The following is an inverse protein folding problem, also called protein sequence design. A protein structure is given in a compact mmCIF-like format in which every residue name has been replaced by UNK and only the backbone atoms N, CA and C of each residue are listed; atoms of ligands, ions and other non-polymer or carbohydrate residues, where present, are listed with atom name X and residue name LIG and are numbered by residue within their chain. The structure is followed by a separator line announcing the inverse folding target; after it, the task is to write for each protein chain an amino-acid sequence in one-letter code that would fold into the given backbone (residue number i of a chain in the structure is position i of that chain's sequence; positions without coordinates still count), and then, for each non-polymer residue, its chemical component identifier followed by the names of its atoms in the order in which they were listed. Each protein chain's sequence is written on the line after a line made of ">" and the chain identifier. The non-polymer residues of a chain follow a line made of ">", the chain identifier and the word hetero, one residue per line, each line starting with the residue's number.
data_IF_485647767406
#
_entry.id   IF_485647767406
#
_cell.length_a   1.000
_cell.length_b   1.000
_cell.length_c   1.000
_cell.angle_alpha   90.00
_cell.angle_beta   90.00
_cell.angle_gamma   90.00
#
_symmetry.space_group_name_H-M   'P 1'
#
loop_
_entity.id
_entity.type
_entity.pdbx_description
1 polymer ?
#
# COMPACT_ATOMS: atom_id res chain seq x y z
N UNK A 1 10.69 -71.44 51.62
CA UNK A 1 11.82 -70.95 51.15
C UNK A 1 11.40 -69.74 49.97
N UNK A 2 12.26 -68.92 49.37
CA UNK A 2 12.09 -67.48 48.23
C UNK A 2 10.58 -66.50 49.12
N UNK A 3 10.60 -65.34 49.39
CA UNK A 3 11.87 -64.04 49.31
C UNK A 3 10.79 -63.28 48.43
N UNK A 4 10.76 -61.95 49.48
CA UNK A 4 10.39 -61.13 49.48
C UNK A 4 9.90 -59.99 48.09
N UNK A 5 9.19 -59.02 48.90
CA UNK A 5 8.97 -57.23 48.29
C UNK A 5 7.70 -56.91 46.95
N UNK A 6 6.84 -56.00 47.58
CA UNK A 6 6.27 -55.63 46.46
C UNK A 6 6.63 -54.31 46.28
N UNK A 7 5.74 -53.95 44.98
CA UNK A 7 5.97 -52.67 44.37
C UNK A 7 4.97 -51.92 44.51
N UNK A 8 4.30 -50.47 44.82
CA UNK A 8 3.59 -50.07 45.20
C UNK A 8 3.12 -49.16 43.83
N UNK A 9 1.63 -48.77 43.83
CA UNK A 9 1.21 -47.96 42.89
C UNK A 9 2.03 -46.91 42.86
N UNK A 10 1.76 -46.48 41.51
CA UNK A 10 2.74 -45.53 40.53
C UNK A 10 1.46 -43.92 41.16
N UNK A 11 1.81 -43.22 42.49
CA UNK A 11 1.87 -42.05 43.11
C UNK A 11 1.65 -40.98 41.74
N UNK A 12 0.78 -40.00 41.87
CA UNK A 12 0.80 -39.12 41.16
C UNK A 12 1.85 -38.31 41.82
N UNK A 13 2.65 -37.91 40.55
CA UNK A 13 3.41 -36.54 40.85
C UNK A 13 4.74 -37.08 39.39
N UNK A 14 4.56 -36.44 38.27
CA UNK A 14 5.50 -35.69 37.10
C UNK A 14 4.59 -35.00 35.96
N UNK A 15 4.09 -34.45 36.17
CA UNK A 15 3.73 -33.38 34.81
C UNK A 15 3.96 -31.83 35.70
N UNK A 16 5.25 -32.08 36.38
CA UNK A 16 5.24 -30.72 36.61
C UNK A 16 6.87 -29.97 36.36
N UNK A 17 6.68 -28.55 35.81
CA UNK A 17 8.05 -28.35 35.52
C UNK A 17 8.58 -27.87 34.55
N UNK A 18 7.55 -27.75 33.38
CA UNK A 18 7.92 -27.35 31.95
C UNK A 18 7.39 -25.99 31.32
N UNK A 19 5.92 -26.07 31.50
CA UNK A 19 5.14 -24.66 31.55
C UNK A 19 5.50 -23.56 32.28
N UNK A 20 6.77 -23.65 32.68
CA UNK A 20 6.71 -22.47 33.31
C UNK A 20 8.08 -22.15 32.92
N UNK A 21 8.19 -22.08 32.13
CA UNK A 21 9.49 -20.80 31.38
C UNK A 21 8.12 -20.11 31.02
N UNK A 22 7.63 -19.17 32.11
CA UNK A 22 8.21 -17.75 32.55
C UNK A 22 9.18 -17.69 31.81
N UNK A 23 9.55 -17.50 30.68
CA UNK A 23 9.34 -16.40 29.41
C UNK A 23 9.18 -15.17 30.40
N UNK A 24 10.27 -14.58 30.74
CA UNK A 24 10.16 -12.85 31.00
C UNK A 24 9.51 -12.42 29.80
N UNK A 25 8.64 -12.34 29.48
CA UNK A 25 7.71 -12.28 28.42
C UNK A 25 8.48 -10.71 28.08
N UNK A 26 9.10 -10.60 27.29
CA UNK A 26 9.76 -9.44 26.68
C UNK A 26 9.12 -8.55 26.42
N UNK A 27 8.53 -7.45 27.14
CA UNK A 27 8.02 -6.38 26.57
C UNK A 27 8.08 -5.83 25.63
N UNK A 28 7.11 -5.69 24.73
CA UNK A 28 7.69 -4.89 23.57
C UNK A 28 6.52 -3.69 23.40
N UNK A 29 6.94 -2.58 22.55
CA UNK A 29 5.74 -1.78 22.36
C UNK A 29 5.51 -1.68 20.76
N UNK A 30 3.77 -1.51 20.95
CA UNK A 30 3.65 -1.80 19.58
C UNK A 30 3.01 -0.12 19.40
N UNK A 31 2.08 -0.38 18.20
CA UNK A 31 1.31 0.80 17.88
C UNK A 31 -0.13 0.36 17.61
N UNK A 32 -1.32 1.41 17.57
CA UNK A 32 -2.00 1.10 17.41
C UNK A 32 -2.99 2.62 17.20
N UNK A 33 -3.19 2.85 15.98
CA UNK A 33 -3.91 4.39 15.79
C UNK A 33 -2.34 5.58 15.84
N UNK A 34 -1.44 5.28 16.28
CA UNK A 34 -0.23 6.27 16.37
C UNK A 34 -0.21 6.03 18.21
N UNK A 35 -0.85 5.34 18.65
CA UNK A 35 -1.03 5.13 20.16
C UNK A 35 0.20 4.06 20.37
N UNK A 36 0.96 3.66 21.18
CA UNK A 36 2.01 3.17 22.28
C UNK A 36 1.50 2.00 23.06
N UNK A 37 1.38 0.60 22.95
CA UNK A 37 0.96 -0.08 23.61
C UNK A 37 2.29 -1.24 24.28
N UNK A 38 1.90 -1.55 25.27
CA UNK A 38 3.29 -2.24 25.93
C UNK A 38 2.72 -3.47 25.81
N UNK A 39 3.30 -4.82 24.94
CA UNK A 39 2.47 -6.44 25.23
C UNK A 39 3.57 -6.82 25.40
N UNK A 40 3.38 -7.89 25.48
CA UNK A 40 4.40 -9.38 25.40
C UNK A 40 4.68 -9.67 24.07
N UNK A 41 5.92 -10.19 24.03
CA UNK A 41 6.49 -10.30 22.52
C UNK A 41 6.02 -11.77 22.26
N UNK A 42 5.76 -12.22 20.95
CA UNK A 42 5.27 -13.47 20.68
C UNK A 42 4.12 -13.70 20.75
N UNK A 43 3.74 -14.81 20.03
CA UNK A 43 2.04 -15.43 19.91
C UNK A 43 1.16 -14.64 20.41
N UNK A 44 0.34 -13.32 19.80
CA UNK A 44 -0.88 -12.61 20.44
C UNK A 44 -2.10 -12.66 19.49
N UNK A 45 -3.29 -13.13 20.67
CA UNK A 45 -4.60 -13.03 19.71
C UNK A 45 -4.74 -11.87 18.93
N UNK A 46 -5.24 -11.97 17.99
CA UNK A 46 -5.27 -10.66 17.52
C UNK A 46 -6.74 -10.02 18.49
N UNK A 47 -7.94 -10.78 18.81
CA UNK A 47 -8.88 -9.98 20.03
C UNK A 47 -7.84 -9.45 20.87
N UNK A 48 -7.16 -9.95 21.66
CA UNK A 48 -6.46 -9.32 22.68
C UNK A 48 -5.72 -7.91 22.13
N UNK A 49 -5.42 -7.48 20.75
CA UNK A 49 -4.66 -6.43 20.54
C UNK A 49 -6.30 -5.41 20.35
N UNK A 50 -6.98 -5.66 20.10
CA UNK A 50 -8.21 -4.86 20.00
C UNK A 50 -8.92 -4.27 21.13
N UNK A 51 -8.52 -5.29 22.06
CA UNK A 51 -8.60 -4.73 23.78
C UNK A 51 -7.74 -4.21 24.43
N UNK A 52 -6.82 -3.60 23.60
CA UNK A 52 -5.80 -2.39 24.31
C UNK A 52 -6.04 -1.19 24.00
N UNK A 53 -6.88 -0.90 23.34
CA UNK A 53 -7.74 0.62 23.06
C UNK A 53 -8.47 1.12 23.80
N UNK A 54 -8.73 2.04 24.25
CA UNK A 54 -9.93 2.98 24.89
C UNK A 54 -10.71 3.71 24.41
N UNK A 55 -12.21 3.39 23.95
CA UNK A 55 -12.77 1.97 24.34
C UNK A 55 -12.22 0.86 23.33
N UNK A 56 -12.20 -0.40 23.53
CA UNK A 56 -11.85 -1.53 23.15
C UNK A 56 -12.87 -1.17 21.49
N UNK A 57 -11.37 -1.72 20.89
CA UNK A 57 -12.12 -1.48 18.96
C UNK A 57 -13.33 -2.90 18.72
N UNK A 58 -14.65 -2.00 18.14
CA UNK A 58 -15.29 -3.27 18.12
C UNK A 58 -15.10 -3.93 17.44
N UNK A 59 -15.87 -6.02 17.23
CA UNK A 59 -15.59 -6.21 16.17
C UNK A 59 -16.02 -5.78 14.72
N UNK A 60 -17.28 -4.59 14.67
CA UNK A 60 -17.14 -4.75 13.05
C UNK A 60 -16.50 -3.56 12.57
N UNK A 61 -15.32 -3.15 13.10
CA UNK A 61 -14.31 -2.40 12.63
C UNK A 61 -12.97 -3.57 12.36
N UNK A 62 -12.60 -3.06 10.92
CA UNK A 62 -11.69 -3.72 10.91
C UNK A 62 -9.96 -3.34 11.68
N UNK A 63 -8.89 -4.50 11.69
CA UNK A 63 -7.77 -4.13 12.41
C UNK A 63 -6.59 -4.39 11.32
N UNK A 64 -5.59 -3.72 11.13
CA UNK A 64 -4.88 -3.64 9.75
C UNK A 64 -3.39 -3.65 10.72
N UNK A 65 -2.38 -4.38 9.69
CA UNK A 65 -1.04 -4.55 10.33
C UNK A 65 -0.30 -3.78 8.91
N UNK A 66 0.21 -2.34 9.43
CA UNK A 66 1.24 -1.88 8.55
C UNK A 66 2.74 -2.55 8.52
N UNK A 67 2.56 -2.96 6.78
CA UNK A 67 4.05 -3.62 6.43
C UNK A 67 4.82 -2.84 5.40
N UNK A 68 5.95 -2.37 6.29
CA UNK A 68 6.69 -1.30 5.22
C UNK A 68 6.64 -1.36 3.65
N UNK A 69 7.08 -2.37 3.30
CA UNK A 69 7.17 -2.62 2.24
C UNK A 69 6.26 -3.57 1.11
N UNK A 70 4.78 -3.67 1.66
CA UNK A 70 3.75 -4.42 1.24
C UNK A 70 2.84 -3.57 1.40
N UNK A 71 1.22 -4.61 1.00
CA UNK A 71 0.10 -4.26 1.16
C UNK A 71 -0.37 -4.64 2.85
N UNK A 72 -1.11 -3.39 3.07
CA UNK A 72 -1.02 -3.51 4.41
C UNK A 72 -2.41 -5.00 4.33
N UNK A 73 -1.70 -5.40 6.20
CA UNK A 73 -2.77 -7.11 5.85
C UNK A 73 -3.93 -6.75 6.41
N UNK A 74 -5.09 -7.04 6.01
CA UNK A 74 -6.31 -7.28 7.64
C UNK A 74 -5.64 -8.19 8.17
N UNK A 75 -6.44 -8.31 9.47
CA UNK A 75 -6.22 -9.20 10.56
C UNK A 75 -7.82 -9.74 10.89
N UNK A 76 -7.76 -10.92 10.55
CA UNK A 76 -9.04 -11.68 11.23
C UNK A 76 -8.99 -11.97 12.80
N UNK A 77 -10.09 -11.26 13.46
CA UNK A 77 -10.14 -11.42 15.08
C UNK A 77 -9.59 -12.67 15.80
N UNK A 78 -10.00 -13.64 14.99
CA UNK A 78 -9.90 -15.09 15.56
C UNK A 78 -8.36 -15.78 15.57
N UNK A 79 -7.68 -14.88 14.58
CA UNK A 79 -6.16 -15.16 14.31
C UNK A 79 -5.01 -15.00 15.21
N UNK A 80 -4.20 -15.98 15.70
CA UNK A 80 -2.97 -14.88 16.35
C UNK A 80 -1.61 -14.61 15.22
N UNK A 81 -1.04 -13.37 15.64
CA UNK A 81 0.32 -13.06 15.01
C UNK A 81 1.28 -13.02 16.32
N UNK A 82 2.52 -12.91 15.48
CA UNK A 82 3.87 -13.09 16.28
C UNK A 82 3.90 -11.70 16.66
N UNK A 83 3.94 -10.98 18.00
CA UNK A 83 3.47 -9.47 18.54
C UNK A 83 5.27 -9.48 18.39
N UNK A 84 5.99 -8.42 17.56
CA UNK A 84 7.46 -8.11 17.82
C UNK A 84 7.35 -6.43 18.25
N UNK A 85 8.28 -5.99 18.35
CA UNK A 85 8.90 -4.73 18.81
C UNK A 85 9.08 -3.64 17.46
N UNK A 86 8.02 -2.60 17.69
CA UNK A 86 7.62 -1.79 16.48
C UNK A 86 6.59 -1.79 15.48
N UNK A 87 5.96 -3.16 15.81
CA UNK A 87 4.86 -3.47 14.99
C UNK A 87 4.00 -2.15 15.21
N UNK A 88 2.96 -1.99 13.80
CA UNK A 88 1.88 -0.66 13.60
C UNK A 88 1.09 -1.53 13.06
N UNK A 89 -0.43 -0.97 13.91
CA UNK A 89 -2.01 -1.46 13.43
C UNK A 89 -2.60 -0.11 13.52
N UNK A 90 -3.60 -0.29 12.59
CA UNK A 90 -4.86 0.98 12.72
C UNK A 90 -5.89 0.05 12.46
N UNK A 91 -6.88 1.16 13.15
CA UNK A 91 -8.49 0.49 12.90
C UNK A 91 -9.40 1.22 12.26
N UNK A 92 -9.01 2.23 11.36
CA UNK A 92 -9.34 2.79 10.77
C UNK A 92 -8.75 3.70 9.66
N UNK A 93 -9.16 3.83 7.60
CA UNK A 93 -8.27 4.77 7.14
C UNK A 93 -9.51 5.65 6.59
N UNK A 94 -9.17 7.26 7.56
CA UNK A 94 -9.82 8.22 6.65
C UNK A 94 -9.97 8.43 5.48
N UNK A 95 -11.05 9.46 4.65
CA UNK A 95 -10.69 9.70 3.34
C UNK A 95 -9.73 9.80 3.05
N UNK A 96 -8.30 9.34 2.06
CA UNK A 96 -7.47 9.92 1.44
C UNK A 96 -7.68 10.58 -0.28
N UNK A 97 -7.73 12.08 -0.12
CA UNK A 97 -7.92 12.71 -0.96
C UNK A 97 -6.89 12.62 -2.00
N UNK A 98 -6.93 11.98 -3.51
CA UNK A 98 -5.70 12.09 -4.14
C UNK A 98 -6.50 12.50 -5.64
N UNK A 99 -5.52 12.85 -6.32
CA UNK A 99 -5.92 13.27 -7.57
C UNK A 99 -5.13 12.65 -9.22
N UNK A 100 -6.11 12.25 -9.95
CA UNK A 100 -5.89 11.88 -10.94
C UNK A 100 -6.02 12.24 -12.09
N UNK A 101 -5.54 12.96 -12.74
CA UNK A 101 -5.94 13.85 -14.08
C UNK A 101 -6.79 15.18 -13.73
N UNK A 102 -6.18 15.56 -12.90
CA UNK A 102 -6.76 16.22 -12.32
C UNK A 102 -8.49 16.70 -11.42
N UNK A 103 -8.81 15.46 -11.22
CA UNK A 103 -9.79 14.85 -11.10
C UNK A 103 -9.62 14.26 -9.23
N UNK A 104 -10.60 15.17 -8.47
CA UNK A 104 -9.54 14.55 -7.21
C UNK A 104 -11.19 13.18 -6.83
N UNK A 105 -10.15 12.24 -5.75
CA UNK A 105 -11.29 10.91 -5.77
C UNK A 105 -10.71 10.90 -4.16
N UNK A 106 -11.73 10.49 -3.76
CA UNK A 106 -11.40 9.65 -2.02
C UNK A 106 -10.89 8.22 -2.42
N UNK A 107 -10.55 7.67 -1.64
CA UNK A 107 -9.55 6.43 -1.67
C UNK A 107 -9.68 5.80 0.07
N UNK A 108 -9.78 4.83 0.40
CA UNK A 108 -9.83 4.43 1.96
C UNK A 108 -9.09 3.77 2.21
N UNK A 109 -7.75 3.62 1.24
CA UNK A 109 -6.60 2.54 1.35
C UNK A 109 -5.56 3.22 1.42
N UNK A 110 -4.42 2.91 2.55
CA UNK A 110 -3.36 3.73 2.88
C UNK A 110 -2.13 3.48 1.71
N UNK A 111 -2.35 2.53 1.34
CA UNK A 111 -1.31 2.12 0.23
C UNK A 111 -2.09 1.26 -0.97
N UNK A 112 -2.01 1.75 -2.34
CA UNK A 112 -2.63 1.23 -3.70
C UNK A 112 -1.20 0.34 -4.36
N UNK A 113 -1.51 -0.75 -5.24
CA UNK A 113 -0.78 -0.91 -6.38
C UNK A 113 -1.11 -0.31 -7.55
N UNK A 114 -0.43 -0.13 -8.43
CA UNK A 114 -0.59 0.64 -9.80
C UNK A 114 -1.56 0.22 -10.27
N UNK A 115 -2.63 -1.22 -10.54
CA UNK A 115 -3.67 -2.08 -10.40
C UNK A 115 -4.36 -1.56 -10.04
N UNK A 116 -4.73 -1.35 -8.80
CA UNK A 116 -5.54 -0.47 -8.12
C UNK A 116 -5.81 0.75 -8.41
N UNK A 117 -5.07 1.55 -8.19
CA UNK A 117 -4.97 3.27 -8.75
C UNK A 117 -5.35 3.49 -10.52
N UNK A 118 -5.37 2.29 -11.53
CA UNK A 118 -5.84 2.45 -12.73
C UNK A 118 -7.16 2.28 -12.68
N UNK A 119 -8.03 1.83 -11.55
CA UNK A 119 -9.54 1.61 -11.66
C UNK A 119 -10.31 2.85 -10.75
N UNK A 120 -9.67 3.50 -9.94
CA UNK A 120 -10.03 4.79 -9.19
C UNK A 120 -10.93 5.14 -9.89
N UNK A 121 -10.13 5.80 -11.10
CA UNK A 121 -11.06 6.70 -12.28
C UNK A 121 -12.67 5.62 -13.23
N UNK A 122 -13.98 6.36 -13.09
CA UNK A 122 -14.19 5.98 -13.60
C UNK A 122 -15.13 6.69 -15.21
N UNK A 123 -14.33 6.50 -16.23
CA UNK A 123 -14.25 4.81 -16.66
C UNK A 123 -12.36 4.83 -16.63
N UNK A 124 -12.42 3.42 -16.02
CA UNK A 124 -10.63 2.93 -15.49
C UNK A 124 -9.84 3.67 -16.68
N UNK A 125 -8.49 3.84 -16.08
CA UNK A 125 -7.57 4.13 -16.62
C UNK A 125 -7.28 3.36 -18.19
N UNK A 126 -7.46 3.51 -19.06
CA UNK A 126 -7.13 2.40 -20.08
C UNK A 126 -5.43 1.63 -20.58
N UNK A 127 -6.19 0.40 -20.75
CA UNK A 127 -4.33 -0.33 -20.63
C UNK A 127 -2.88 0.46 -21.71
N UNK A 128 -3.41 0.94 -22.52
CA UNK A 128 -2.64 1.75 -23.53
C UNK A 128 -1.92 3.38 -23.35
N UNK A 129 -2.48 3.63 -21.63
CA UNK A 129 -2.33 4.83 -21.04
C UNK A 129 -0.85 4.15 -20.03
N UNK A 130 -0.03 5.13 -19.35
CA UNK A 130 0.57 4.77 -18.18
C UNK A 130 0.12 5.80 -17.15
N UNK A 131 0.43 5.15 -15.79
CA UNK A 131 -0.04 5.91 -15.12
C UNK A 131 1.21 6.69 -14.29
N UNK A 132 1.47 7.91 -14.02
CA UNK A 132 2.66 8.26 -13.27
C UNK A 132 2.64 9.29 -11.87
N UNK A 133 3.27 9.18 -11.11
CA UNK A 133 2.91 9.86 -9.62
C UNK A 133 3.96 10.72 -10.21
N UNK A 134 3.31 12.31 -9.80
CA UNK A 134 3.80 13.78 -9.75
C UNK A 134 4.43 13.76 -8.40
N UNK A 135 6.15 13.86 -8.26
CA UNK A 135 7.18 14.03 -7.14
C UNK A 135 7.59 15.25 -7.44
N UNK A 136 6.74 16.46 -6.26
CA UNK A 136 7.17 17.43 -6.34
C UNK A 136 8.77 17.91 -6.60
N UNK A 137 9.47 18.70 -7.25
CA UNK A 137 11.02 19.11 -7.84
C UNK A 137 11.75 17.99 -8.19
N UNK A 138 10.81 16.84 -8.34
CA UNK A 138 11.16 15.61 -9.25
C UNK A 138 11.26 15.04 -9.97
N UNK A 139 11.70 14.40 -11.21
CA UNK A 139 10.87 13.96 -12.15
C UNK A 139 9.64 13.05 -12.14
N UNK A 140 8.65 12.68 -12.58
CA UNK A 140 7.74 12.00 -11.91
C UNK A 140 8.09 10.59 -12.51
N UNK A 141 7.49 9.71 -11.87
CA UNK A 141 7.59 8.33 -11.60
C UNK A 141 7.12 7.31 -12.54
N UNK A 142 6.92 6.90 -12.68
CA UNK A 142 5.75 6.04 -14.06
C UNK A 142 5.74 4.50 -12.90
N UNK A 143 4.36 4.41 -12.66
CA UNK A 143 3.66 3.34 -11.52
C UNK A 143 3.33 2.42 -12.63
N UNK A 144 3.69 1.02 -11.68
CA UNK A 144 3.53 -0.50 -12.85
C UNK A 144 2.66 -1.00 -11.69
N UNK A 145 2.16 -2.06 -12.43
CA UNK A 145 0.42 -2.27 -11.76
C UNK A 145 1.14 -2.85 -10.62
N UNK A 146 2.27 -3.45 -10.30
CA UNK A 146 2.14 -4.00 -8.90
C UNK A 146 3.53 -2.65 -8.21
N UNK A 147 3.36 -1.74 -8.30
CA UNK A 147 4.21 -0.92 -7.41
C UNK A 147 3.21 -0.61 -6.38
N UNK A 148 3.53 -0.75 -5.19
CA UNK A 148 2.54 -0.51 -4.04
C UNK A 148 3.14 0.83 -3.58
N UNK A 149 1.91 2.06 -3.71
CA UNK A 149 2.17 3.54 -3.62
C UNK A 149 1.53 3.82 -2.36
N UNK A 150 2.48 4.53 -1.12
CA UNK A 150 1.67 5.42 0.22
C UNK A 150 1.51 6.15 -0.49
N UNK A 151 -0.25 6.56 -0.22
CA UNK A 151 -0.89 7.26 -0.32
C UNK A 151 -1.08 7.83 0.54
N UNK A 152 -1.65 9.59 0.24
CA UNK A 152 -1.27 10.82 1.45
C UNK A 152 -2.04 11.72 0.86
N UNK A 153 -2.88 12.92 1.53
CA UNK A 153 -3.46 13.77 1.15
C UNK A 153 -2.96 14.65 0.03
N UNK A 154 -3.44 15.11 -1.45
CA UNK A 154 -3.08 15.72 -1.98
C UNK A 154 -1.85 15.34 -3.11
N UNK A 155 -1.57 14.13 -3.16
CA UNK A 155 -0.82 12.98 -3.94
C UNK A 155 -1.79 13.34 -5.15
N UNK A 156 -0.64 13.14 -6.56
CA UNK A 156 -1.03 13.73 -7.31
C UNK A 156 -0.18 12.71 -8.78
N UNK A 157 -1.58 11.84 -9.50
CA UNK A 157 -1.25 10.99 -10.77
C UNK A 157 -1.30 11.91 -11.70
N UNK A 158 -0.99 11.49 -13.24
CA UNK A 158 -1.50 11.69 -14.15
C UNK A 158 -1.04 10.70 -15.44
N UNK A 159 -2.04 10.64 -16.26
CA UNK A 159 -2.34 9.08 -17.12
C UNK A 159 -1.77 9.84 -18.89
N UNK A 160 -0.69 9.57 -19.20
CA UNK A 160 -0.07 9.89 -20.22
C UNK A 160 -0.23 8.68 -21.43
N UNK A 161 -0.76 8.83 -22.95
CA UNK A 161 -0.39 8.37 -23.66
C UNK A 161 0.69 7.19 -23.65
N UNK A 162 0.88 5.90 -23.60
CA UNK A 162 1.86 4.61 -23.82
C UNK A 162 2.97 5.46 -25.01
N UNK A 163 2.84 5.84 -26.01
CA UNK A 163 2.95 6.22 -27.51
C UNK A 163 3.45 7.48 -27.16
N UNK A 164 4.48 8.18 -26.87
CA UNK A 164 4.46 10.04 -27.45
C UNK A 164 4.77 10.21 -28.33
N UNK A 165 3.98 10.67 -29.30
CA UNK A 165 4.11 10.89 -30.63
C UNK A 165 4.81 12.36 -30.44
N UNK A 166 6.16 12.35 -30.79
CA UNK A 166 6.54 13.85 -30.75
C UNK A 166 6.16 14.75 -31.82
N UNK A 167 5.88 16.17 -31.60
CA UNK A 167 5.03 17.07 -31.60
C UNK A 167 5.24 17.05 -33.35
N UNK A 168 3.88 16.98 -33.80
CA UNK A 168 3.65 17.60 -35.29
C UNK A 168 3.86 18.87 -35.20
N UNK A 169 4.97 19.44 -36.12
CA UNK A 169 5.26 21.04 -36.03
C UNK A 169 3.46 21.06 -36.79
N UNK A 170 3.38 22.39 -36.36
CA UNK A 170 2.09 23.14 -36.76
C UNK A 170 2.59 24.29 -38.13
N UNK A 171 2.45 23.27 -39.58
CA UNK A 171 2.21 23.54 -40.55
C UNK A 171 0.87 23.63 -40.91
N UNK A 172 0.69 24.82 -40.46
CA UNK A 172 -0.88 25.42 -40.67
C UNK A 172 -1.01 26.85 -40.52
N UNK A 173 -0.52 27.73 -40.41
CA UNK A 173 -0.70 29.05 -41.04
C UNK A 173 0.37 29.97 -41.24
N UNK A 174 0.70 29.87 -42.52
CA UNK A 174 1.49 31.12 -43.19
C UNK A 174 1.15 31.18 -44.68
N UNK A 175 -0.51 31.30 -44.95
CA UNK A 175 -0.26 31.77 -46.04
C UNK A 175 -0.13 33.54 -45.70
N UNK A 176 0.50 34.19 -46.52
CA UNK A 176 0.73 35.31 -46.65
C UNK A 176 1.81 35.76 -47.63
N UNK A 177 2.04 35.69 -48.84
CA UNK A 177 2.32 36.32 -50.39
C UNK A 177 2.54 35.91 -51.09
N UNK A 178 1.60 35.93 -51.93
CA UNK A 178 1.35 35.70 -53.43
C UNK A 178 2.16 36.74 -53.88
N UNK A 179 3.44 36.86 -53.78
CA UNK A 179 4.57 37.60 -54.61
C UNK A 179 4.68 36.62 -56.33
N UNK A 180 3.59 36.59 -57.14
CA UNK A 180 4.10 36.40 -58.69
C UNK A 180 4.70 37.62 -58.99
N UNK A 181 6.41 37.07 -59.56
CA UNK A 181 6.62 37.53 -60.72
C UNK A 181 8.47 36.89 -61.04
N UNK A 182 8.51 37.11 -62.31
CA UNK A 182 9.60 36.58 -63.12
C UNK A 182 8.90 35.31 -63.16
N UNK A 183 9.63 34.64 -64.93
CA UNK A 183 9.99 35.54 -66.13
C UNK A 183 9.97 34.25 -66.89
N UNK A 184 9.82 34.38 -67.82
CA UNK A 184 9.52 33.13 -69.37
C UNK A 184 9.42 34.13 -70.12
N UNK A 185 9.65 34.49 -71.34
CA UNK A 185 10.92 33.09 -71.87
C UNK A 185 11.37 34.18 -73.10
N UNK A 186 12.66 34.40 -73.84
CA UNK A 186 13.29 35.48 -74.60
C UNK A 186 12.98 34.29 -76.03
N UNK A 187 12.47 34.97 -77.13
CA UNK A 187 12.27 34.61 -78.26
C UNK A 187 13.07 35.80 -79.05
N UNK A 188 14.68 35.58 -79.89
CA UNK A 188 15.05 36.30 -80.26
C UNK A 188 14.61 35.05 -81.84
N UNK A 189 14.56 35.56 -83.13
CA UNK A 189 15.51 35.42 -84.54
C UNK A 189 14.79 34.50 -85.22
N UNK A 190 13.87 34.62 -86.00
CA UNK A 190 14.39 34.48 -87.99
C UNK A 190 13.15 35.16 -89.04
#
# INVERSE_FOLDING_TARGET
>A
MSWYHGVKQPTTEEYSMDAHAEARAKQITIHIDTQPYRVAAGPTLVAALRALTEPPVLAEKDLWLDIDDEQDQKLDPASTITAVEGMRFFTEIDAIVIRIDRVEYEVFERKMTGAQLRVVPSPDVAADRHLWLDVPDKRDVKVQDEDIIRLHDGIRFFTAPGRINPGQPDMANTGADGSGFSELDERDGA
#
